data_IF_569612378779
#
_entry.id   IF_569612378779
#
_cell.length_a   1.000
_cell.length_b   1.000
_cell.length_c   1.000
_cell.angle_alpha   90.00
_cell.angle_beta   90.00
_cell.angle_gamma   90.00
#
_symmetry.space_group_name_H-M   'P 1'
#
loop_
_entity.id
_entity.type
_entity.pdbx_description
1 polymer ?
#
# COMPACT_ATOMS: atom_id res chain seq x y z
N UNK A 1 5.09 -30.80 15.82
CA UNK A 1 4.81 -30.45 14.41
C UNK A 1 3.50 -29.42 14.58
N UNK A 2 2.33 -29.93 15.57
CA UNK A 2 1.51 -29.55 15.75
C UNK A 2 1.71 -27.51 16.28
N UNK A 3 2.83 -26.99 17.30
CA UNK A 3 2.48 -26.25 17.58
C UNK A 3 2.69 -24.96 16.95
N UNK A 4 3.20 -25.31 15.59
CA UNK A 4 3.69 -24.02 14.24
C UNK A 4 2.53 -23.97 12.97
N UNK A 5 0.83 -24.36 13.41
CA UNK A 5 0.44 -24.34 12.91
C UNK A 5 -0.64 -23.25 13.29
N UNK A 6 -0.63 -23.45 15.26
CA UNK A 6 -1.36 -22.73 15.74
C UNK A 6 -0.97 -21.14 16.13
N UNK A 7 -0.09 -20.57 15.64
CA UNK A 7 0.74 -19.51 15.56
C UNK A 7 0.85 -19.13 14.14
N UNK A 8 1.23 -19.99 13.45
CA UNK A 8 1.28 -19.60 11.78
C UNK A 8 0.45 -18.99 11.01
N UNK A 9 -1.23 -19.72 11.33
CA UNK A 9 -2.62 -19.09 10.86
C UNK A 9 -2.84 -18.02 11.30
N UNK A 10 -2.44 -17.43 11.90
CA UNK A 10 -2.91 -15.94 12.77
C UNK A 10 -2.40 -14.69 12.86
N UNK A 11 -1.65 -14.88 10.76
CA UNK A 11 -0.64 -13.66 10.55
C UNK A 11 -1.83 -12.36 10.69
N UNK A 12 -1.28 -11.26 10.87
CA UNK A 12 -2.20 -9.90 10.66
C UNK A 12 -0.90 -9.21 9.68
N UNK A 13 -1.01 -8.85 8.66
CA UNK A 13 -0.79 -8.08 7.06
C UNK A 13 -1.22 -6.45 7.31
N UNK A 14 -0.15 -6.17 7.16
CA UNK A 14 -0.86 -4.41 6.63
C UNK A 14 -0.53 -4.11 5.89
N UNK A 15 -1.29 -3.56 4.72
CA UNK A 15 -1.05 -3.01 3.73
C UNK A 15 -1.29 -1.29 3.63
N UNK A 16 -0.26 -0.43 3.43
CA UNK A 16 -0.51 0.52 3.09
C UNK A 16 -0.31 0.73 1.73
N UNK A 17 -1.97 1.51 1.16
CA UNK A 17 -2.05 1.64 -0.44
C UNK A 17 -2.33 3.12 -0.51
N UNK A 18 -1.24 3.45 -1.25
CA UNK A 18 -1.06 4.72 -2.00
C UNK A 18 -1.64 4.92 -3.57
N UNK A 19 -1.93 3.74 -4.11
CA UNK A 19 -2.06 3.00 -5.73
C UNK A 19 -1.01 3.82 -6.56
N UNK A 20 0.28 4.01 -5.88
CA UNK A 20 1.64 4.13 -6.69
C UNK A 20 2.35 3.15 -6.16
N UNK A 21 3.33 2.84 -7.18
CA UNK A 21 4.84 2.48 -7.15
C UNK A 21 6.04 3.60 -5.99
N UNK A 22 5.54 3.64 -4.75
CA UNK A 22 5.63 5.12 -4.22
C UNK A 22 6.98 5.41 -3.82
N UNK A 23 7.85 4.19 -3.70
CA UNK A 23 9.17 4.77 -3.33
C UNK A 23 10.04 5.94 -4.89
N UNK A 24 9.64 4.77 -5.76
CA UNK A 24 9.72 5.19 -7.20
C UNK A 24 9.18 6.99 -7.12
N UNK A 25 8.01 6.74 -7.28
CA UNK A 25 6.98 8.43 -7.28
C UNK A 25 7.95 9.29 -6.88
N UNK A 26 7.91 8.95 -5.25
CA UNK A 26 8.89 9.58 -4.22
C UNK A 26 10.48 10.09 -5.27
N UNK A 27 10.78 9.45 -6.02
CA UNK A 27 12.22 9.82 -6.67
C UNK A 27 11.81 10.92 -7.71
N UNK A 28 10.88 10.72 -8.43
CA UNK A 28 10.58 11.28 -9.08
C UNK A 28 10.13 12.77 -8.74
N UNK A 29 9.39 12.69 -7.73
CA UNK A 29 9.02 13.97 -7.11
C UNK A 29 10.32 14.84 -6.80
N UNK A 30 11.19 13.93 -5.86
CA UNK A 30 12.66 14.69 -5.57
C UNK A 30 13.28 15.47 -6.30
N UNK A 31 13.35 14.38 -7.50
CA UNK A 31 14.95 14.54 -8.40
C UNK A 31 14.74 14.70 -9.96
N UNK A 32 13.09 14.53 -10.51
CA UNK A 32 12.95 14.88 -11.71
C UNK A 32 12.02 15.51 -12.01
N UNK A 33 11.88 16.66 -11.14
CA UNK A 33 10.52 17.79 -11.47
C UNK A 33 9.21 17.15 -11.86
N UNK A 34 8.88 16.12 -10.39
CA UNK A 34 7.50 15.51 -10.70
C UNK A 34 7.28 14.93 -11.80
N UNK A 35 8.28 14.69 -13.06
CA UNK A 35 7.96 13.82 -13.80
C UNK A 35 7.75 12.61 -13.66
N UNK A 36 5.79 12.39 -13.03
CA UNK A 36 5.46 10.75 -13.02
C UNK A 36 5.36 10.03 -14.31
N UNK A 37 6.25 9.14 -13.94
CA UNK A 37 6.11 8.00 -15.61
C UNK A 37 6.13 6.52 -14.98
N UNK A 38 5.09 5.76 -15.29
CA UNK A 38 4.61 4.39 -15.14
C UNK A 38 4.81 3.91 -13.76
N UNK A 39 4.29 5.20 -13.09
CA UNK A 39 4.20 4.51 -11.19
C UNK A 39 2.99 5.00 -10.63
N UNK A 40 1.75 5.39 -11.32
CA UNK A 40 0.33 5.83 -11.06
C UNK A 40 0.46 4.40 -11.49
N UNK A 41 -0.59 3.67 -10.31
CA UNK A 41 -1.47 2.03 -10.20
C UNK A 41 -3.16 2.14 -10.77
N UNK A 42 -3.45 3.41 -10.50
CA UNK A 42 -5.17 3.72 -10.75
C UNK A 42 -5.17 3.47 -12.16
N UNK A 43 -6.52 3.07 -12.78
CA UNK A 43 -6.62 2.68 -14.06
C UNK A 43 -7.35 4.10 -14.44
N UNK A 44 -7.18 4.43 -15.13
CA UNK A 44 -7.96 5.71 -16.10
C UNK A 44 -7.43 7.00 -15.78
N UNK A 45 -6.08 7.47 -15.34
CA UNK A 45 -5.90 8.44 -14.89
C UNK A 45 -4.75 9.29 -16.05
N UNK A 46 -4.12 8.16 -16.98
CA UNK A 46 -3.01 8.68 -17.98
C UNK A 46 -3.36 7.70 -19.49
N UNK A 47 -4.28 7.20 -19.71
CA UNK A 47 -4.30 6.88 -20.92
C UNK A 47 -5.84 6.42 -21.41
N UNK A 48 -6.35 6.95 -21.58
CA UNK A 48 -7.69 6.27 -22.62
C UNK A 48 -7.15 5.40 -23.77
N UNK A 49 -7.74 4.28 -23.65
CA UNK A 49 -7.21 3.51 -25.19
C UNK A 49 -7.79 4.85 -26.26
N UNK A 50 -7.00 3.88 -27.06
CA UNK A 50 -7.71 4.62 -28.73
C UNK A 50 -9.23 4.13 -29.33
N UNK A 51 -9.33 2.97 -28.18
CA UNK A 51 -10.76 2.69 -28.79
C UNK A 51 -12.07 3.12 -27.61
N UNK A 52 -11.80 4.22 -26.55
CA UNK A 52 -12.65 4.91 -25.81
C UNK A 52 -12.61 4.15 -24.94
N UNK A 53 -12.41 2.65 -24.27
CA UNK A 53 -12.30 1.93 -23.57
C UNK A 53 -11.40 2.46 -22.39
N UNK A 54 -11.73 2.27 -21.03
CA UNK A 54 -11.17 2.61 -19.82
C UNK A 54 -10.08 1.62 -19.41
N UNK A 55 -9.33 1.69 -19.19
CA UNK A 55 -7.85 0.38 -18.64
C UNK A 55 -8.65 0.09 -17.36
N UNK A 56 -8.66 -1.40 -16.78
CA UNK A 56 -8.79 -1.57 -15.82
C UNK A 56 -8.09 -1.29 -14.40
N UNK A 57 -8.19 -1.26 -13.53
CA UNK A 57 -7.39 -1.07 -12.52
C UNK A 57 -6.48 -1.91 -12.59
N UNK A 58 -5.23 -1.41 -12.26
CA UNK A 58 -4.21 -1.64 -12.12
C UNK A 58 -3.96 -2.31 -10.48
N UNK A 59 -4.37 -2.00 -9.43
CA UNK A 59 -4.43 -1.55 -8.28
C UNK A 59 -5.22 -3.06 -7.88
N UNK A 60 -5.13 -4.29 -7.77
CA UNK A 60 -6.12 -5.08 -6.85
C UNK A 60 -6.67 -4.46 -5.99
N UNK A 61 -7.44 -5.33 -5.56
CA UNK A 61 -8.74 -5.12 -4.37
C UNK A 61 -8.13 -6.00 -3.22
N UNK A 62 -7.59 -5.80 -2.74
CA UNK A 62 -6.67 -6.69 -1.52
C UNK A 62 -7.84 -7.17 -0.44
N UNK A 63 -8.86 -6.86 -0.43
CA UNK A 63 -10.02 -7.40 0.24
C UNK A 63 -10.27 -8.71 0.03
N UNK A 64 -10.76 -7.91 -1.80
CA UNK A 64 -11.48 -9.45 -2.21
C UNK A 64 -10.20 -10.97 -2.39
N UNK A 65 -9.13 -10.23 -2.98
CA UNK A 65 -7.98 -11.11 -2.84
C UNK A 65 -7.73 -12.08 -1.38
N UNK A 66 -7.62 -11.14 -0.02
CA UNK A 66 -7.64 -12.11 1.09
C UNK A 66 -8.68 -12.67 0.99
N UNK A 67 -10.03 -12.51 0.98
CA UNK A 67 -11.20 -13.51 0.63
C UNK A 67 -11.30 -14.55 0.17
N UNK A 68 -10.39 -14.47 -1.21
CA UNK A 68 -10.26 -15.80 -2.13
C UNK A 68 -9.30 -16.65 -1.60
N UNK A 69 -8.25 -16.28 -0.24
CA UNK A 69 -7.36 -17.22 0.14
C UNK A 69 -7.99 -17.48 1.52
N UNK A 70 -9.48 -17.34 1.85
CA UNK A 70 -9.91 -17.30 3.06
C UNK A 70 -9.12 -16.79 4.24
N UNK A 71 -8.72 -15.46 3.69
CA UNK A 71 -8.23 -14.78 4.61
C UNK A 71 -9.13 -13.65 5.37
N UNK A 72 -9.15 -13.18 6.03
CA UNK A 72 -10.22 -11.83 6.65
C UNK A 72 -9.76 -10.54 5.80
N UNK A 73 -10.23 -9.73 4.85
CA UNK A 73 -10.15 -8.23 5.07
C UNK A 73 -10.78 -7.41 5.39
N UNK A 74 -9.94 -6.14 6.08
CA UNK A 74 -10.42 -4.98 6.78
C UNK A 74 -10.02 -3.64 5.71
N UNK A 75 -10.94 -2.98 5.21
CA UNK A 75 -10.32 -1.86 4.52
C UNK A 75 -10.20 -0.08 5.42
N UNK A 76 -9.38 0.02 5.51
CA UNK A 76 -9.46 1.24 6.48
C UNK A 76 -8.83 2.77 5.43
N UNK A 77 -10.12 3.26 5.50
CA UNK A 77 -9.92 4.65 4.65
C UNK A 77 -9.90 6.31 5.79
N UNK A 78 -10.73 6.05 7.22
CA UNK A 78 -10.43 7.08 7.52
C UNK A 78 -9.77 6.33 9.20
N UNK A 79 -9.22 7.58 9.56
CA UNK A 79 -8.03 7.72 10.83
C UNK A 79 -8.64 7.00 12.12
N UNK A 80 -9.69 7.35 12.27
CA UNK A 80 -10.25 6.70 13.57
C UNK A 80 -11.02 5.32 13.49
N UNK A 81 -11.15 4.96 12.10
CA UNK A 81 -10.87 3.44 11.87
C UNK A 81 -10.29 2.34 12.40
N UNK A 82 -8.92 3.16 12.23
CA UNK A 82 -7.53 1.91 12.77
C UNK A 82 -7.41 1.62 14.28
N UNK A 83 -7.83 2.07 15.04
CA UNK A 83 -8.63 1.34 16.48
C UNK A 83 -9.10 -0.46 16.23
N UNK A 84 -10.22 0.21 15.73
CA UNK A 84 -11.48 -0.90 15.64
C UNK A 84 -11.11 -1.94 14.43
N UNK A 85 -10.48 -1.26 13.72
CA UNK A 85 -9.90 -2.17 12.62
C UNK A 85 -8.48 -3.49 13.05
N UNK A 86 -7.74 -2.64 13.97
CA UNK A 86 -6.81 -3.86 14.81
C UNK A 86 -7.48 -4.53 16.06
N UNK A 87 -8.64 -3.97 16.64
CA UNK A 87 -9.35 -4.66 17.90
C UNK A 87 -9.30 -5.96 16.64
N UNK A 88 -10.71 -5.67 15.88
CA UNK A 88 -11.47 -6.60 14.72
C UNK A 88 -10.38 -7.92 14.29
N UNK A 89 -9.37 -7.60 14.13
CA UNK A 89 -8.28 -8.34 13.54
C UNK A 89 -7.47 -9.33 14.41
N UNK A 90 -7.10 -8.45 15.74
CA UNK A 90 -7.44 -9.44 17.33
C UNK A 90 -8.17 -10.49 17.81
N UNK A 91 -9.12 -10.39 17.16
CA UNK A 91 -10.41 -10.70 17.49
C UNK A 91 -10.51 -12.24 16.93
N UNK A 92 -10.02 -12.19 15.54
CA UNK A 92 -9.79 -13.33 14.38
C UNK A 92 -8.82 -14.27 14.82
N UNK A 93 -9.23 -15.23 15.41
CA UNK A 93 -8.06 -16.35 15.42
C UNK A 93 -8.01 -17.33 14.76
N UNK A 94 -8.69 -17.43 14.04
CA UNK A 94 -9.37 -18.72 13.24
C UNK A 94 -8.49 -18.59 11.36
N UNK A 95 -8.57 -17.33 11.18
CA UNK A 95 -7.26 -17.21 9.56
C UNK A 95 -6.64 -15.86 9.93
N UNK A 96 -6.01 -16.00 9.24
CA UNK A 96 -5.14 -14.33 8.44
C UNK A 96 -5.83 -13.09 8.57
N UNK A 97 -5.33 -11.85 8.88
CA UNK A 97 -6.13 -10.97 8.50
C UNK A 97 -5.17 -9.84 7.73
N UNK A 98 -5.73 -9.15 6.51
CA UNK A 98 -5.08 -8.41 5.58
C UNK A 98 -6.03 -6.86 5.74
N UNK A 99 -4.99 -6.22 6.24
CA UNK A 99 -5.82 -4.38 7.14
C UNK A 99 -4.66 -3.47 6.04
N UNK A 100 -5.49 -3.24 5.23
CA UNK A 100 -5.26 -1.87 4.26
C UNK A 100 -5.74 -0.76 4.46
N UNK A 101 -4.98 -0.02 4.52
CA UNK A 101 -4.54 1.27 4.39
C UNK A 101 -4.69 2.18 3.41
N UNK A 102 -5.85 3.23 3.22
CA UNK A 102 -5.68 3.81 1.83
C UNK A 102 -4.98 4.89 2.37
N UNK A 103 -3.80 5.18 2.09
CA UNK A 103 -3.08 6.95 2.43
C UNK A 103 -2.70 7.89 1.23
N UNK A 104 -2.44 8.74 1.44
CA UNK A 104 -2.07 9.74 0.73
C UNK A 104 -0.95 9.23 -0.44
N UNK A 105 -1.42 9.39 -1.83
CA UNK A 105 -0.47 8.99 -2.60
C UNK A 105 1.22 10.03 -2.69
N UNK A 106 0.90 11.59 -1.84
CA UNK A 106 1.88 12.39 -1.18
C UNK A 106 2.74 12.33 -0.01
N UNK A 107 2.32 11.07 0.54
CA UNK A 107 3.26 10.82 2.05
C UNK A 107 4.22 10.37 1.37
N UNK A 108 5.36 10.73 1.94
CA UNK A 108 6.62 10.62 1.91
C UNK A 108 7.90 9.88 2.76
N UNK A 109 8.10 9.25 2.67
CA UNK A 109 9.45 8.43 3.76
C UNK A 109 10.58 9.07 3.66
N UNK A 110 10.55 9.89 5.59
CA UNK A 110 12.02 10.16 5.54
C UNK A 110 12.45 10.09 6.62
N UNK A 111 13.78 10.04 7.10
CA UNK A 111 14.80 10.88 6.15
C UNK A 111 15.06 10.11 4.98
N UNK A 112 15.63 11.07 4.25
CA UNK A 112 16.06 9.71 2.56
C UNK A 112 17.32 10.55 2.19
N UNK A 113 18.63 9.91 2.01
CA UNK A 113 19.61 10.04 1.02
C UNK A 113 19.24 10.13 -0.36
N UNK A 114 20.02 11.27 -1.06
CA UNK A 114 20.03 11.41 -2.55
C UNK A 114 20.85 10.46 -3.20
N UNK A 115 20.65 10.26 -4.39
CA UNK A 115 21.88 8.95 -4.78
C UNK A 115 22.81 9.76 -5.04
N UNK A 116 23.87 8.65 -4.35
CA UNK A 116 24.98 9.32 -4.60
C UNK A 116 25.46 9.94 -3.69
N UNK A 117 24.54 9.88 -2.65
CA UNK A 117 24.94 11.05 -1.37
C UNK A 117 25.50 10.20 -0.13
N UNK A 118 25.87 10.64 1.28
CA UNK A 118 26.01 10.10 2.42
C UNK A 118 24.83 9.99 3.37
N UNK A 119 25.13 9.89 4.58
CA UNK A 119 24.02 9.87 5.81
C UNK A 119 24.66 11.29 6.31
N UNK A 120 25.45 12.18 5.60
CA UNK A 120 25.35 13.83 6.16
C UNK A 120 24.56 14.57 5.10
N UNK A 121 24.45 13.59 4.03
CA UNK A 121 23.36 14.49 3.34
C UNK A 121 21.97 13.84 3.02
N UNK A 122 21.23 13.80 4.34
CA UNK A 122 19.73 13.58 4.95
C UNK A 122 18.82 14.80 4.07
N UNK A 123 17.70 13.91 3.35
CA UNK A 123 16.69 14.88 2.94
C UNK A 123 15.34 14.88 4.55
N UNK A 124 15.27 15.96 5.11
CA UNK A 124 14.32 15.34 6.44
C UNK A 124 13.42 15.90 5.64
N UNK A 125 12.86 16.41 4.93
CA UNK A 125 11.39 17.37 4.35
C UNK A 125 11.43 17.29 3.00
N UNK A 126 10.67 18.33 2.28
CA UNK A 126 10.24 19.18 1.04
C UNK A 126 9.07 20.29 0.87
#
# INVERSE_FOLDING_TARGET
TDRSRGLGDVYKRQIFNNEYLGMVRQWQKLFYGKRYAMTNLKAGALSRRTDGQEYPEYTPDFIRLAESYGAKGIRVTEKDQIAAAFEEAKKNTKTPTIIEFIIDPEEMVYPMVKPGGTLADLIMDC
#
